data_IF_404704359387
#
_entry.id   IF_404704359387
#
_cell.length_a   1.000
_cell.length_b   1.000
_cell.length_c   1.000
_cell.angle_alpha   90.00
_cell.angle_beta   90.00
_cell.angle_gamma   90.00
#
_symmetry.space_group_name_H-M   'P 1'
#
loop_
_entity.id
_entity.type
_entity.pdbx_description
1 polymer ?
#
# COMPACT_ATOMS: atom_id res chain seq x y z
N UNK A 1 -8.28 13.81 -4.20
CA UNK A 1 -8.17 12.86 -5.19
C UNK A 1 -7.63 11.52 -4.39
N UNK A 2 -8.47 10.25 -3.90
CA UNK A 2 -8.21 9.24 -3.22
C UNK A 2 -7.11 8.63 -3.84
N UNK A 3 -5.97 7.56 -3.16
CA UNK A 3 -4.78 6.99 -4.04
C UNK A 3 -5.43 5.84 -4.74
N UNK A 4 -6.67 5.31 -4.53
CA UNK A 4 -7.23 4.01 -5.06
C UNK A 4 -7.96 4.44 -6.36
N UNK A 5 -7.69 5.32 -6.77
CA UNK A 5 -8.42 6.19 -8.26
C UNK A 5 -7.39 6.11 -9.48
N UNK A 6 -6.15 5.54 -8.02
CA UNK A 6 -4.87 5.47 -9.86
C UNK A 6 -4.52 3.89 -9.98
N UNK A 7 -5.54 3.17 -8.85
CA UNK A 7 -5.14 1.80 -9.33
C UNK A 7 -6.09 1.19 -10.47
N UNK A 8 -5.50 0.26 -10.96
CA UNK A 8 -5.73 -0.44 -11.98
C UNK A 8 -7.34 -1.56 -11.92
N UNK A 9 -7.33 -1.80 -10.40
CA UNK A 9 -8.19 -2.82 -9.75
C UNK A 9 -8.52 -2.25 -8.50
N UNK A 10 -9.27 -1.28 -7.81
CA UNK A 10 -9.70 -0.76 -6.69
C UNK A 10 -10.73 -1.33 -6.07
N UNK A 11 -11.32 -1.95 -6.69
CA UNK A 11 -12.90 -2.78 -6.44
C UNK A 11 -12.74 -3.29 -4.93
N UNK A 12 -11.79 -3.59 -4.79
CA UNK A 12 -11.22 -5.13 -3.26
C UNK A 12 -11.15 -4.30 -2.36
N UNK A 13 -10.47 -3.16 -1.91
CA UNK A 13 -10.16 -2.37 -0.92
C UNK A 13 -11.77 -1.31 -1.33
N UNK A 14 -12.05 -0.82 -2.02
CA UNK A 14 -13.18 0.29 -1.91
C UNK A 14 -14.34 -1.19 -1.48
N UNK A 15 -14.84 -1.89 -1.64
CA UNK A 15 -15.50 -3.42 -0.79
C UNK A 15 -15.54 -3.31 0.08
N UNK A 16 -14.43 -3.61 1.30
CA UNK A 16 -13.65 -3.82 2.29
C UNK A 16 -14.31 -2.17 3.08
N UNK A 17 -13.65 -1.42 2.27
CA UNK A 17 -14.18 0.03 2.87
C UNK A 17 -15.24 0.77 3.05
N UNK A 18 -16.14 0.11 2.11
CA UNK A 18 -17.42 0.72 1.91
C UNK A 18 -17.31 1.75 0.75
N UNK A 19 -16.20 2.26 -0.09
CA UNK A 19 -15.88 3.43 -0.69
C UNK A 19 -15.10 4.39 0.12
N UNK A 20 -14.59 4.59 1.54
CA UNK A 20 -14.35 5.38 2.03
C UNK A 20 -12.73 4.80 2.69
N UNK A 21 -11.63 4.01 1.83
CA UNK A 21 -10.29 3.73 2.60
C UNK A 21 -9.85 4.53 2.93
N UNK A 22 -9.10 4.81 3.96
CA UNK A 22 -7.70 5.35 4.76
C UNK A 22 -6.79 6.12 3.62
N UNK A 23 -6.61 7.55 4.02
CA UNK A 23 -5.45 7.98 3.59
C UNK A 23 -3.99 6.89 3.74
N UNK A 24 -2.86 7.19 2.74
CA UNK A 24 -1.81 6.10 3.05
C UNK A 24 -0.82 7.17 3.91
N UNK A 25 -1.20 7.50 5.23
CA UNK A 25 -0.87 8.36 6.22
C UNK A 25 -0.41 7.99 7.43
N UNK A 26 1.20 7.81 7.92
CA UNK A 26 1.19 6.71 9.11
C UNK A 26 1.23 5.04 9.14
N UNK A 27 1.09 4.79 8.01
CA UNK A 27 1.17 3.06 7.42
C UNK A 27 2.06 2.87 7.96
N UNK A 28 2.23 0.93 8.36
CA UNK A 28 3.72 0.81 8.96
C UNK A 28 4.35 -0.31 7.61
N UNK A 29 4.98 0.60 6.98
CA UNK A 29 5.73 -0.24 6.03
C UNK A 29 6.55 -1.62 6.34
N UNK A 30 5.96 -2.78 5.99
CA UNK A 30 6.83 -4.14 6.16
C UNK A 30 8.30 -4.49 5.49
N UNK A 31 7.84 -4.41 4.12
CA UNK A 31 8.35 -4.72 3.21
C UNK A 31 8.60 -3.82 1.24
N UNK A 32 9.37 -3.89 1.13
CA UNK A 32 9.97 -3.65 -0.50
C UNK A 32 10.60 -4.46 -0.80
N UNK A 33 9.70 -5.22 -2.26
CA UNK A 33 10.19 -6.24 -2.82
C UNK A 33 10.74 -5.90 -4.10
N UNK A 34 11.82 -5.74 -4.52
CA UNK A 34 12.00 -5.56 -6.29
C UNK A 34 11.96 -7.07 -6.83
N UNK A 35 11.61 -6.85 -8.07
CA UNK A 35 11.26 -8.29 -9.04
C UNK A 35 12.01 -7.71 -10.10
N UNK A 36 12.97 -8.67 -11.22
CA UNK A 36 13.42 -8.65 -12.45
C UNK A 36 12.63 -9.03 -13.74
N UNK A 37 11.75 -9.73 -13.44
CA UNK A 37 10.60 -10.08 -14.35
C UNK A 37 9.66 -9.64 -14.30
N UNK A 38 9.16 -8.66 -15.62
CA UNK A 38 8.35 -7.87 -15.29
C UNK A 38 9.10 -6.75 -13.87
N UNK A 39 9.87 -5.92 -13.78
CA UNK A 39 10.33 -4.77 -13.09
C UNK A 39 9.41 -3.86 -12.78
N UNK A 40 9.05 -4.93 -11.54
CA UNK A 40 8.04 -4.41 -10.12
C UNK A 40 8.69 -4.10 -8.89
N UNK A 41 7.93 -3.19 -8.03
CA UNK A 41 8.58 -3.18 -6.74
C UNK A 41 6.89 -3.32 -6.25
N UNK A 42 6.68 -4.51 -4.68
CA UNK A 42 5.91 -4.06 -4.27
C UNK A 42 6.25 -3.78 -2.83
N UNK A 43 5.26 -2.62 -2.62
CA UNK A 43 5.26 -2.33 -1.09
C UNK A 43 4.03 -3.63 0.10
N UNK A 44 4.32 -3.52 0.62
CA UNK A 44 3.22 -4.54 1.75
C UNK A 44 3.24 -3.31 3.06
N UNK A 45 2.33 -3.32 3.06
CA UNK A 45 1.57 -1.89 3.87
C UNK A 45 0.59 -2.43 5.06
N UNK A 46 0.99 -2.05 6.21
CA UNK A 46 -0.69 -1.92 7.51
C UNK A 46 -1.47 -0.35 7.52
N UNK A 47 -2.33 -0.74 6.74
CA UNK A 47 -3.78 0.85 6.97
C UNK A 47 -3.13 0.74 8.40
N UNK A 48 -3.41 2.06 8.40
CA UNK A 48 -3.91 3.08 9.94
C UNK A 48 -5.30 3.05 10.17
N UNK A 49 -6.22 2.77 9.46
CA UNK A 49 -7.29 2.67 9.91
C UNK A 49 -8.00 1.15 9.68
N UNK A 50 -8.97 0.35 10.57
CA UNK A 50 -8.85 -1.09 10.66
C UNK A 50 -10.81 -0.29 9.51
N UNK A 51 -10.87 -1.13 8.71
CA UNK A 51 -12.67 -0.98 8.62
C UNK A 51 -13.90 -0.92 9.33
N UNK A 52 -14.32 -0.18 9.16
CA UNK A 52 -15.65 -0.27 10.37
C UNK A 52 -16.68 -1.26 10.11
N UNK A 53 -16.93 -1.74 8.64
CA UNK A 53 -17.39 -2.89 8.69
C UNK A 53 -17.08 -3.96 8.02
N UNK A 54 -15.54 -4.39 8.38
CA UNK A 54 -15.79 -5.56 8.09
C UNK A 54 -15.61 -6.74 7.36
N UNK A 55 -15.29 -7.45 6.30
CA UNK A 55 -15.47 -8.48 6.25
C UNK A 55 -16.26 -9.51 7.37
N UNK A 56 -17.28 -10.51 7.20
CA UNK A 56 -17.55 -11.41 8.00
C UNK A 56 -16.56 -12.32 8.31
N UNK A 57 -15.88 -12.77 7.15
CA UNK A 57 -14.77 -13.57 8.11
C UNK A 57 -13.47 -13.10 8.42
N UNK A 58 -13.45 -11.53 8.99
CA UNK A 58 -12.61 -11.12 9.38
C UNK A 58 -13.14 -10.73 10.61
N UNK A 59 -14.00 -10.46 10.95
CA UNK A 59 -14.57 -9.98 12.04
C UNK A 59 -15.04 -11.39 13.31
N UNK A 60 -14.98 -12.28 12.50
CA UNK A 60 -15.41 -13.56 12.95
C UNK A 60 -13.70 -13.73 13.89
N UNK A 61 -12.88 -13.47 13.29
CA UNK A 61 -11.34 -13.70 13.99
C UNK A 61 -11.13 -13.00 14.26
N UNK A 62 -11.93 -12.12 14.63
CA UNK A 62 -11.18 -10.51 15.50
C UNK A 62 -10.12 -9.98 15.26
N UNK A 63 -9.80 -9.99 13.49
CA UNK A 63 -8.45 -9.19 12.99
C UNK A 63 -8.72 -7.42 13.40
N UNK A 64 -7.80 -7.28 13.58
CA UNK A 64 -8.10 -5.47 13.67
C UNK A 64 -6.78 -4.51 12.95
N UNK A 65 -6.50 -5.32 12.06
CA UNK A 65 -5.14 -5.04 11.50
C UNK A 65 -5.32 -5.55 10.05
N UNK A 66 -5.39 -4.19 8.94
CA UNK A 66 -5.84 -4.38 7.52
C UNK A 66 -4.39 -4.68 6.81
N UNK A 67 -3.53 -5.54 6.18
CA UNK A 67 -2.63 -5.32 5.66
C UNK A 67 -3.14 -5.35 3.66
N UNK A 68 -2.10 -4.41 3.07
CA UNK A 68 -2.38 -4.37 1.51
C UNK A 68 -0.85 -4.62 0.71
N UNK A 69 -0.62 -5.20 -0.06
CA UNK A 69 0.50 -5.59 -0.80
C UNK A 69 0.06 -4.59 -2.30
N UNK A 70 0.46 -3.36 -2.01
CA UNK A 70 0.75 -2.32 -3.27
C UNK A 70 1.91 -3.07 -4.53
N UNK A 71 1.34 -3.45 -5.98
CA UNK A 71 2.58 -3.83 -6.90
C UNK A 71 2.28 -2.43 -7.68
N UNK A 72 3.38 -2.05 -8.08
CA UNK A 72 3.84 -0.91 -9.13
C UNK A 72 4.90 -1.42 -10.54
N UNK A 73 4.02 -1.71 -11.25
CA UNK A 73 4.70 -2.73 -12.14
C UNK A 73 4.93 -1.65 -13.69
N UNK A 74 6.18 -2.21 -14.65
CA UNK A 74 6.62 -1.29 -15.44
C UNK A 74 7.64 -0.12 -14.99
N UNK A 75 8.35 -0.98 -13.62
CA UNK A 75 9.29 0.48 -12.81
C UNK A 75 10.27 1.14 -13.72
N UNK A 76 10.23 2.45 -14.03
CA UNK A 76 11.03 2.94 -15.36
C UNK A 76 12.25 3.73 -14.55
N UNK A 77 11.97 4.28 -12.90
CA UNK A 77 12.83 4.67 -12.11
C UNK A 77 12.39 4.37 -10.60
N UNK A 78 13.30 4.18 -10.32
CA UNK A 78 13.22 3.74 -8.62
C UNK A 78 14.75 4.76 -7.62
N UNK A 79 14.31 4.67 -6.73
CA UNK A 79 15.42 5.23 -5.77
C UNK A 79 14.66 4.78 -4.38
N UNK A 80 15.72 4.48 -3.68
CA UNK A 80 15.70 3.71 -2.17
C UNK A 80 16.60 4.48 -1.67
N UNK A 81 16.30 4.99 -0.68
CA UNK A 81 17.47 5.99 0.55
C UNK A 81 17.01 5.55 1.84
N UNK A 82 17.92 5.13 2.47
CA UNK A 82 17.76 4.38 4.08
C UNK A 82 16.65 3.33 4.32
N UNK A 83 16.63 2.01 5.16
CA UNK A 83 15.74 1.61 5.34
C UNK A 83 16.05 1.16 7.26
N UNK A 84 15.03 1.38 7.73
CA UNK A 84 14.73 1.30 8.67
C UNK A 84 14.21 -0.41 9.39
N UNK A 85 14.06 -0.64 10.80
CA UNK A 85 13.55 -1.76 11.30
C UNK A 85 11.89 -1.45 11.18
N UNK A 86 11.39 -0.50 11.36
CA UNK A 86 10.61 -0.13 12.10
C UNK A 86 9.58 1.06 11.52
N UNK A 87 9.34 0.98 10.08
CA UNK A 87 9.23 2.19 9.43
C UNK A 87 7.81 2.45 9.11
N UNK A 88 7.57 3.83 9.74
CA UNK A 88 6.16 4.68 9.93
C UNK A 88 6.19 5.52 8.96
N UNK A 89 5.57 5.20 7.39
CA UNK A 89 5.38 6.31 6.66
C UNK A 89 4.30 6.88 6.25
N UNK A 90 4.59 8.00 5.72
CA UNK A 90 3.45 8.79 4.54
C UNK A 90 3.73 8.47 3.23
N UNK A 91 2.61 7.64 2.26
CA UNK A 91 2.59 7.33 0.94
C UNK A 91 1.90 8.34 0.33
N UNK A 92 2.60 9.14 -1.18
CA UNK A 92 1.45 9.39 -1.80
C UNK A 92 2.24 8.99 -3.77
N UNK A 93 0.90 9.13 -4.14
CA UNK A 93 0.69 8.69 -5.52
C UNK A 93 0.16 9.95 -6.14
N UNK A 94 0.66 10.07 -7.54
CA UNK A 94 0.10 11.06 -8.77
C UNK A 94 -0.16 10.19 -9.94
N UNK A 95 -0.84 10.70 -10.67
CA UNK A 95 -0.61 10.20 -12.14
C UNK A 95 -0.55 11.58 -12.90
N UNK A 96 1.52 10.65 -13.51
CA UNK A 96 2.10 11.56 -14.30
C UNK A 96 2.80 10.56 -15.32
N UNK A 97 2.09 10.46 -16.47
CA UNK A 97 2.65 9.60 -17.69
C UNK A 97 2.71 8.10 -17.04
N UNK A 98 2.05 7.85 -16.28
CA UNK A 98 1.98 6.31 -15.58
C UNK A 98 1.77 6.91 -13.91
N UNK A 99 2.36 6.01 -13.03
CA UNK A 99 2.11 6.16 -11.22
C UNK A 99 3.41 6.74 -11.45
N UNK A 100 3.32 7.91 -10.23
CA UNK A 100 4.66 8.33 -9.35
C UNK A 100 4.39 7.67 -8.12
N UNK A 101 5.38 7.33 -7.04
CA UNK A 101 5.22 6.88 -5.91
C UNK A 101 6.30 8.12 -5.52
N UNK A 102 6.14 8.18 -3.95
CA UNK A 102 6.67 8.89 -2.44
C UNK A 102 6.09 8.20 -1.39
N UNK A 103 7.36 7.73 -0.87
CA UNK A 103 6.95 6.91 0.42
C UNK A 103 8.05 7.96 1.00
N UNK A 104 7.38 8.34 2.21
CA UNK A 104 8.68 9.16 3.39
C UNK A 104 8.48 9.17 4.43
N UNK A 105 9.38 8.63 5.39
CA UNK A 105 9.27 8.64 6.88
C UNK A 105 10.62 8.84 7.61
N UNK A 106 11.37 9.09 8.49
CA UNK A 106 12.60 9.41 8.93
C UNK A 106 13.41 8.07 8.80
N UNK A 107 13.38 7.50 8.50
CA UNK A 107 13.85 6.14 8.58
C UNK A 107 14.08 5.29 7.02
N UNK A 108 13.25 6.16 5.75
CA UNK A 108 13.31 5.49 4.76
C UNK A 108 12.44 6.45 4.26
N UNK A 109 13.42 6.84 2.36
CA UNK A 109 12.62 6.83 1.67
C UNK A 109 12.60 6.51 -0.01
N UNK A 110 11.15 5.87 0.10
CA UNK A 110 11.21 5.30 -1.80
C UNK A 110 10.59 6.10 -2.91
N UNK A 111 11.06 6.56 -4.08
CA UNK A 111 10.84 6.81 -4.92
C UNK A 111 10.48 6.29 -6.00
N UNK A 112 9.64 5.98 -6.91
CA UNK A 112 9.42 5.40 -8.01
C UNK A 112 8.96 6.03 -8.85
N UNK A 113 8.68 5.54 -10.39
CA UNK A 113 7.94 5.70 -11.63
C UNK A 113 7.61 4.79 -12.07
N UNK A 114 6.58 4.07 -12.74
CA UNK A 114 5.92 3.34 -12.84
C UNK A 114 4.79 3.42 -13.84
N UNK A 115 4.68 2.38 -14.80
CA UNK A 115 3.26 2.50 -15.73
C UNK A 115 1.81 2.36 -15.47
N UNK A 116 1.97 1.25 -14.32
CA UNK A 116 0.77 1.14 -13.59
C UNK A 116 0.69 0.52 -12.42
N UNK A 117 -0.38 0.63 -11.22
CA UNK A 117 -0.25 0.41 -9.89
C UNK A 117 -1.46 -0.53 -9.72
N UNK A 118 -1.28 -1.62 -8.75
CA UNK A 118 -2.35 -2.37 -8.33
C UNK A 118 -2.36 -3.20 -7.43
N UNK A 119 -3.50 -3.30 -6.58
CA UNK A 119 -3.54 -4.24 -5.46
C UNK A 119 -3.22 -5.76 -5.84
N UNK A 120 -1.95 -6.26 -5.09
CA UNK A 120 -1.94 -7.73 -5.35
C UNK A 120 -2.20 -8.59 -4.24
N UNK A 121 -2.33 -7.76 -2.83
CA UNK A 121 -2.80 -8.44 -2.16
C UNK A 121 -3.81 -7.85 -0.96
N UNK A 122 -5.04 -8.01 -0.78
CA UNK A 122 -5.42 -7.62 0.56
C UNK A 122 -6.03 -8.45 1.57
N UNK A 123 -5.08 -8.38 2.66
CA UNK A 123 -5.52 -9.15 4.31
C UNK A 123 -5.53 -8.67 5.42
N UNK A 124 -5.88 -9.77 6.18
CA UNK A 124 -6.18 -8.80 7.43
C UNK A 124 -5.55 -9.95 8.52
N UNK A 125 -5.15 -9.21 9.86
CA UNK A 125 -4.66 -10.28 11.20
C UNK A 125 -5.27 -9.43 12.25
N UNK A 126 -4.57 -10.19 13.16
CA UNK A 126 -5.21 -9.78 14.71
C UNK A 126 -3.28 -9.10 15.02
N UNK A 127 -3.55 -8.41 15.28
CA UNK A 127 -1.95 -7.75 15.90
C UNK A 127 -2.23 -7.66 17.57
N UNK A 128 -1.09 -7.83 18.05
CA UNK A 128 -1.53 -7.18 19.37
C UNK A 128 -1.07 -6.26 19.53
N UNK A 129 -2.20 -5.01 20.50
CA UNK A 129 -2.23 -3.62 20.46
C UNK A 129 -2.01 -3.98 21.93
#
# INVERSE_FOLDING_TARGET
>A
MSWTSLLHNPEGITSVYQGNPPDLVGVHLHEAVLRTDGPTLTLRLDLARYPEQPPLKWAVQRFNTTQVEISFSGIREIVIEGFGADIRANVSMASDNGVTLDVMSSQARIRAVADAAFISKLTAYANEV
#
